data_IF_087167306265
#
_entry.id   IF_087167306265
#
_cell.length_a   1.000
_cell.length_b   1.000
_cell.length_c   1.000
_cell.angle_alpha   90.00
_cell.angle_beta   90.00
_cell.angle_gamma   90.00
#
_symmetry.space_group_name_H-M   'P 1'
#
loop_
_entity.id
_entity.type
_entity.pdbx_description
1 polymer ?
#
# COMPACT_ATOMS: atom_id res chain seq x y z
N UNK A 1 7.81 -3.42 -0.39
CA UNK A 1 8.49 -3.33 0.95
C UNK A 1 7.50 -3.13 1.91
N UNK A 2 7.08 -4.12 2.40
CA UNK A 2 6.00 -4.13 3.37
C UNK A 2 6.13 -2.93 4.71
N UNK A 3 7.16 -2.61 4.94
CA UNK A 3 7.49 -1.53 5.96
C UNK A 3 7.18 -0.06 5.68
N UNK A 4 7.01 0.18 4.12
CA UNK A 4 6.89 1.47 3.85
C UNK A 4 5.04 1.26 3.84
N UNK A 5 4.29 0.18 3.78
CA UNK A 5 3.10 -0.06 3.95
C UNK A 5 2.26 0.32 5.51
N UNK A 6 2.92 -0.20 6.11
CA UNK A 6 2.81 -0.52 7.61
C UNK A 6 2.89 1.53 7.88
N UNK A 7 3.76 1.83 8.00
CA UNK A 7 4.49 3.41 7.51
C UNK A 7 3.15 4.27 7.63
N UNK A 8 2.64 4.02 6.40
CA UNK A 8 1.58 4.83 5.45
C UNK A 8 0.45 4.85 6.16
N UNK A 9 -0.07 3.59 6.75
CA UNK A 9 -1.11 3.35 7.32
C UNK A 9 -1.27 3.78 9.11
N UNK A 10 0.22 3.87 9.52
CA UNK A 10 0.46 4.35 11.08
C UNK A 10 -0.08 5.84 11.14
N UNK A 11 0.20 6.26 9.90
CA UNK A 11 0.40 8.17 9.62
C UNK A 11 -1.08 8.71 9.32
N UNK A 12 -1.94 7.52 9.01
CA UNK A 12 -3.10 7.44 8.45
C UNK A 12 -4.13 7.14 9.65
N UNK A 13 -3.77 6.42 10.27
CA UNK A 13 -4.46 6.26 11.85
C UNK A 13 -4.04 7.40 12.43
N UNK A 14 -2.62 7.76 13.04
CA UNK A 14 -2.55 8.86 13.68
C UNK A 14 -3.06 10.20 13.49
N UNK A 15 -3.49 10.61 12.76
CA UNK A 15 -3.83 11.69 11.45
C UNK A 15 -5.40 11.70 11.74
N UNK A 16 -6.34 10.53 11.78
CA UNK A 16 -7.36 10.28 12.11
C UNK A 16 -7.58 10.40 13.60
N UNK A 17 -7.34 10.24 14.13
CA UNK A 17 -7.15 10.18 16.20
C UNK A 17 -7.22 11.66 16.35
N UNK A 18 -5.79 12.15 15.71
CA UNK A 18 -5.13 13.46 16.10
C UNK A 18 -5.95 15.00 15.19
N UNK A 19 -6.98 14.74 14.27
CA UNK A 19 -7.45 15.56 13.37
C UNK A 19 -8.22 14.63 12.31
N UNK A 20 -9.30 14.50 12.86
CA UNK A 20 -10.94 13.92 12.35
C UNK A 20 -11.57 14.22 11.18
N UNK A 21 -11.10 16.12 11.43
CA UNK A 21 -11.54 16.44 10.29
C UNK A 21 -11.10 16.41 8.42
N UNK A 22 -9.57 15.95 8.95
CA UNK A 22 -8.47 15.26 7.49
C UNK A 22 -8.83 13.78 7.34
N UNK A 23 -10.39 13.27 7.56
CA UNK A 23 -10.22 12.05 7.65
C UNK A 23 -10.07 11.40 5.75
N UNK A 24 -10.75 12.55 5.10
CA UNK A 24 -10.41 12.57 3.53
C UNK A 24 -9.08 11.83 2.98
N UNK A 25 -7.81 12.76 3.90
CA UNK A 25 -6.59 12.44 3.63
C UNK A 25 -6.19 11.05 4.17
N UNK A 26 -6.35 10.78 5.77
CA UNK A 26 -6.39 9.25 5.96
C UNK A 26 -6.63 8.13 5.17
N UNK A 27 -7.69 8.70 4.15
CA UNK A 27 -8.30 7.69 3.60
C UNK A 27 -7.49 7.40 2.35
N UNK A 28 -7.29 8.45 1.67
CA UNK A 28 -6.55 8.61 0.80
C UNK A 28 -4.73 8.25 0.69
N UNK A 29 -4.41 7.86 1.95
CA UNK A 29 -3.18 7.61 2.16
C UNK A 29 -3.33 5.78 2.29
N UNK A 30 -4.26 5.13 3.09
CA UNK A 30 -5.15 4.14 2.89
C UNK A 30 -5.26 3.61 1.26
N UNK A 31 -5.63 3.87 0.74
CA UNK A 31 -6.05 3.87 -0.76
C UNK A 31 -4.43 3.83 -1.75
N UNK A 32 -4.11 4.74 -1.27
CA UNK A 32 -2.56 4.89 -2.15
C UNK A 32 -1.46 3.62 -1.29
N UNK A 33 -1.60 3.37 -0.06
CA UNK A 33 -1.13 1.86 0.46
C UNK A 33 -1.56 0.75 -0.10
N UNK A 34 -2.68 1.13 -0.45
CA UNK A 34 -3.28 -0.34 -1.09
C UNK A 34 -3.05 -0.63 -2.42
N UNK A 35 -2.88 0.48 -3.33
CA UNK A 35 -2.83 0.43 -4.42
C UNK A 35 -1.00 -0.34 -4.94
N UNK A 36 0.07 0.95 -3.53
CA UNK A 36 1.36 0.00 -4.12
C UNK A 36 1.27 -1.35 -3.80
N UNK A 37 0.19 -1.94 -2.51
CA UNK A 37 0.45 -3.30 -2.30
C UNK A 37 -0.27 -4.32 -3.46
N UNK A 38 -0.88 -3.88 -4.31
CA UNK A 38 -1.71 -4.85 -5.52
C UNK A 38 -0.73 -4.30 -6.40
N UNK A 39 -0.03 -2.96 -6.98
CA UNK A 39 1.03 -3.06 -7.71
C UNK A 39 2.53 -4.05 -7.49
N UNK A 40 2.65 -3.71 -6.46
CA UNK A 40 4.15 -4.98 -5.93
C UNK A 40 3.23 -6.79 -6.14
N UNK A 41 2.54 -7.01 -5.78
CA UNK A 41 1.94 -8.49 -5.60
C UNK A 41 1.83 -8.46 -7.18
N UNK A 42 1.20 -8.21 -7.89
CA UNK A 42 1.11 -8.36 -9.19
C UNK A 42 2.58 -8.19 -10.14
N UNK A 43 3.10 -7.60 -9.79
CA UNK A 43 4.28 -7.45 -10.46
C UNK A 43 5.37 -8.28 -9.87
N UNK A 44 5.27 -8.79 -8.78
CA UNK A 44 5.82 -9.68 -8.42
C UNK A 44 5.59 -11.04 -8.67
N UNK A 45 4.12 -11.37 -8.86
CA UNK A 45 3.87 -13.08 -9.44
C UNK A 45 3.65 -12.39 -10.73
N UNK A 46 3.90 -11.63 -12.08
CA UNK A 46 4.27 -11.37 -13.40
C UNK A 46 5.77 -11.86 -13.47
N UNK A 47 6.65 -11.23 -12.09
CA UNK A 47 7.91 -11.66 -12.62
C UNK A 47 8.18 -13.41 -12.63
N UNK A 48 7.63 -13.81 -11.43
CA UNK A 48 7.50 -15.53 -11.11
C UNK A 48 7.28 -15.78 -12.36
N UNK A 49 5.63 -15.48 -12.92
CA UNK A 49 5.19 -16.27 -14.27
C UNK A 49 6.33 -16.30 -15.28
N UNK A 50 7.03 -15.18 -15.21
CA UNK A 50 7.54 -14.97 -16.68
C UNK A 50 9.17 -15.88 -16.66
N UNK A 51 9.18 -16.30 -15.09
CA UNK A 51 10.04 -17.05 -15.01
C UNK A 51 10.10 -18.20 -15.13
N UNK A 52 8.92 -19.02 -14.95
CA UNK A 52 8.38 -19.89 -15.01
C UNK A 52 8.24 -20.57 -16.37
N UNK A 53 7.50 -18.98 -16.93
CA UNK A 53 7.52 -19.56 -18.93
C UNK A 53 9.13 -19.91 -19.55
N UNK A 54 10.12 -19.10 -18.81
CA UNK A 54 11.48 -19.54 -19.49
C UNK A 54 11.95 -20.82 -19.14
N UNK A 55 10.78 -21.74 -18.76
CA UNK A 55 11.40 -23.04 -18.32
C UNK A 55 10.72 -24.04 -19.74
#
# INVERSE_FOLDING_TARGET
MEFLELLLVLIALILIIKKPEKEKLAFGLVMVAWFIMVFYYIGHKSSAFLTMINL
#
